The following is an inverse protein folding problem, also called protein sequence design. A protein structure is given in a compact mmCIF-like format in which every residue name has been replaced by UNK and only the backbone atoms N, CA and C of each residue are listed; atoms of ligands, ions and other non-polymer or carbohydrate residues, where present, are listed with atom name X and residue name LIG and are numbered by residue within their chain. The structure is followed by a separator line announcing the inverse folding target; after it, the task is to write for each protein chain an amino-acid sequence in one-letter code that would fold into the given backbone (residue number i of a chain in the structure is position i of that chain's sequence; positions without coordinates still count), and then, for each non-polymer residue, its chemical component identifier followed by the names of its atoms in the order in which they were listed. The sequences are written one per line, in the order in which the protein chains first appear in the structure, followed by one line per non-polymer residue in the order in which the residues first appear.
data_IF_337987845182
#
_entry.id   IF_337987845182
#
_cell.length_a   1.000
_cell.length_b   1.000
_cell.length_c   1.000
_cell.angle_alpha   90.00
_cell.angle_beta   90.00
_cell.angle_gamma   90.00
#
_symmetry.space_group_name_H-M   'P 1'
#
loop_
_entity.id
_entity.type
_entity.pdbx_description
1 polymer ?
#
# COMPACT_ATOMS: atom_id res chain seq x y z
N UNK A 1 -53.56 1.78 -53.05
CA UNK A 1 -53.50 -0.01 -52.65
C UNK A 1 -53.58 -1.10 -53.16
N UNK A 2 -52.68 -1.62 -53.70
CA UNK A 2 -51.70 -2.07 -52.48
C UNK A 2 -50.06 -1.97 -53.32
N UNK A 3 -49.05 -1.62 -53.04
CA UNK A 3 -47.75 -2.47 -51.84
C UNK A 3 -47.50 -3.60 -52.41
N UNK A 4 -46.09 -4.01 -52.83
CA UNK A 4 -45.46 -5.37 -51.76
C UNK A 4 -44.06 -4.52 -52.72
N UNK A 5 -42.64 -4.89 -52.20
CA UNK A 5 -41.84 -4.78 -50.98
C UNK A 5 -40.42 -5.43 -51.53
N UNK A 6 -39.55 -4.44 -51.29
CA UNK A 6 -38.15 -4.12 -51.65
C UNK A 6 -38.00 -4.66 -50.47
N UNK A 7 -37.13 -5.95 -50.50
CA UNK A 7 -36.76 -5.89 -49.24
C UNK A 7 -35.15 -5.56 -49.04
N UNK A 8 -34.96 -4.46 -47.97
CA UNK A 8 -33.62 -4.10 -48.10
C UNK A 8 -32.93 -4.83 -46.60
N UNK A 9 -32.16 -5.39 -46.68
CA UNK A 9 -31.22 -5.89 -45.68
C UNK A 9 -30.62 -5.04 -45.18
N UNK A 10 -31.07 -4.46 -43.62
CA UNK A 10 -30.27 -3.72 -43.02
C UNK A 10 -29.08 -4.30 -41.91
N UNK A 11 -27.98 -4.51 -42.91
CA UNK A 11 -26.82 -4.32 -41.98
C UNK A 11 -26.55 -3.66 -40.87
N UNK A 12 -27.41 -3.67 -39.74
CA UNK A 12 -27.37 -2.92 -38.47
C UNK A 12 -25.95 -3.63 -37.99
N UNK A 13 -24.84 -2.52 -38.41
CA UNK A 13 -23.20 -2.46 -37.77
C UNK A 13 -24.12 -2.04 -36.15
N UNK A 14 -23.72 -2.77 -35.03
CA UNK A 14 -23.67 -2.41 -34.04
C UNK A 14 -22.33 -2.16 -33.70
N UNK A 15 -21.82 -0.80 -33.42
CA UNK A 15 -20.93 -0.37 -32.88
C UNK A 15 -20.96 -0.38 -31.19
N UNK A 16 -20.23 -1.71 -30.47
CA UNK A 16 -20.12 -1.93 -29.47
C UNK A 16 -19.13 -1.11 -29.00
N UNK A 17 -19.39 0.26 -28.74
CA UNK A 17 -17.99 0.91 -28.11
C UNK A 17 -17.30 0.18 -26.67
N UNK A 18 -16.17 -0.08 -27.05
CA UNK A 18 -14.94 -0.99 -26.55
C UNK A 18 -14.56 0.35 -25.36
N UNK A 19 -15.60 0.56 -24.41
CA UNK A 19 -15.01 1.26 -22.76
C UNK A 19 -14.37 0.46 -22.51
N UNK A 20 -13.05 0.43 -22.52
CA UNK A 20 -12.43 -0.22 -21.84
C UNK A 20 -12.20 0.42 -19.96
N UNK A 21 -12.39 -1.08 -19.28
CA UNK A 21 -12.54 -0.81 -17.48
C UNK A 21 -11.52 0.16 -17.11
N UNK A 22 -11.83 1.50 -17.02
CA UNK A 22 -10.67 1.70 -16.40
C UNK A 22 -10.16 1.02 -14.42
N UNK A 23 -8.31 0.95 -14.83
CA UNK A 23 -8.22 0.23 -13.66
C UNK A 23 -8.03 1.09 -12.38
N UNK A 24 -7.74 0.43 -11.44
CA UNK A 24 -8.13 1.58 -9.82
C UNK A 24 -6.71 2.75 -10.28
N UNK A 25 -6.02 3.21 -11.15
CA UNK A 25 -4.77 3.79 -10.54
C UNK A 25 -5.79 5.20 -11.62
N UNK A 26 -6.11 4.74 -12.93
CA UNK A 26 -7.07 5.38 -13.50
C UNK A 26 -7.92 6.04 -12.65
N UNK A 27 -8.64 5.22 -12.02
CA UNK A 27 -9.84 6.31 -11.10
C UNK A 27 -9.20 7.41 -10.25
N UNK A 28 -8.09 6.54 -9.67
CA UNK A 28 -7.49 7.71 -8.60
C UNK A 28 -6.89 9.04 -9.14
N UNK A 29 -6.57 8.70 -10.50
CA UNK A 29 -5.63 9.76 -11.23
C UNK A 29 -6.16 11.41 -10.62
N UNK A 30 -7.32 11.43 -10.96
CA UNK A 30 -7.77 13.34 -9.98
C UNK A 30 -7.94 13.09 -9.02
N UNK A 31 -8.01 12.12 -7.94
CA UNK A 31 -7.56 12.46 -6.57
C UNK A 31 -6.22 12.62 -6.04
N UNK A 32 -5.10 11.85 -6.90
CA UNK A 32 -3.78 12.04 -7.06
C UNK A 32 -3.57 13.55 -7.61
N UNK A 33 -4.40 13.97 -8.46
CA UNK A 33 -3.69 15.33 -9.12
C UNK A 33 -4.15 16.23 -8.39
N UNK A 34 -4.99 16.12 -7.41
CA UNK A 34 -5.65 17.28 -6.38
C UNK A 34 -5.23 17.05 -5.38
N UNK A 35 -4.66 16.31 -4.95
CA UNK A 35 -3.84 15.72 -3.41
C UNK A 35 -2.59 16.00 -4.00
N UNK A 36 -1.69 16.17 -5.03
CA UNK A 36 -0.51 16.73 -4.95
C UNK A 36 0.07 17.76 -5.74
N UNK A 37 -1.05 18.56 -5.77
CA UNK A 37 -1.07 20.07 -6.19
C UNK A 37 -1.36 20.83 -4.73
N UNK A 38 -2.06 20.03 -3.56
CA UNK A 38 -2.04 20.66 -2.59
C UNK A 38 -3.33 20.81 -2.02
N UNK A 39 -4.50 20.66 -3.04
CA UNK A 39 -5.85 21.20 -3.31
C UNK A 39 -6.53 19.43 -2.47
N UNK A 40 -6.30 19.83 -1.03
CA UNK A 40 -6.72 18.74 -0.28
C UNK A 40 -8.59 18.71 0.05
N UNK A 41 -9.51 20.06 -0.54
CA UNK A 41 -10.43 19.58 -0.33
C UNK A 41 -11.27 19.23 -1.40
N UNK A 42 -10.74 19.70 -2.45
CA UNK A 42 -10.73 18.78 -3.92
C UNK A 42 -10.42 17.59 -3.67
N UNK A 43 -9.28 16.95 -3.21
CA UNK A 43 -8.86 15.59 -3.27
C UNK A 43 -10.09 14.87 -2.36
N UNK A 44 -10.49 15.17 -1.24
CA UNK A 44 -11.46 14.86 -0.57
C UNK A 44 -12.96 14.26 -1.26
N UNK A 45 -13.33 15.48 -1.72
CA UNK A 45 -14.53 15.58 -3.08
C UNK A 45 -14.49 14.45 -3.97
N UNK A 46 -13.73 13.94 -4.34
CA UNK A 46 -13.24 13.16 -5.59
C UNK A 46 -13.08 11.74 -4.53
N UNK A 47 -12.01 11.85 -3.85
CA UNK A 47 -12.17 10.34 -2.98
C UNK A 47 -13.40 9.88 -2.51
N UNK A 48 -14.10 10.69 -1.87
CA UNK A 48 -15.64 10.56 -1.27
C UNK A 48 -16.24 10.34 -2.19
N UNK A 49 -16.61 10.36 -3.64
CA UNK A 49 -17.35 10.46 -4.75
C UNK A 49 -16.98 9.22 -5.71
N UNK A 50 -15.94 8.89 -5.12
CA UNK A 50 -15.61 7.15 -5.47
C UNK A 50 -15.56 6.55 -4.92
N UNK A 51 -15.86 6.41 -3.68
CA UNK A 51 -16.13 5.58 -2.61
C UNK A 51 -17.57 5.34 -2.26
N UNK A 52 -18.38 6.45 -2.64
CA UNK A 52 -19.81 5.88 -3.03
C UNK A 52 -20.31 5.59 -4.06
N UNK A 53 -19.31 5.50 -5.43
CA UNK A 53 -19.85 5.12 -6.58
C UNK A 53 -19.16 4.00 -6.35
N UNK A 54 -18.10 3.19 -5.78
CA UNK A 54 -17.63 2.14 -6.27
C UNK A 54 -17.75 1.11 -4.67
N UNK A 55 -18.59 1.26 -4.37
CA UNK A 55 -19.06 0.69 -2.72
C UNK A 55 -18.33 -0.29 -2.33
N UNK A 56 -17.85 -1.61 -3.02
CA UNK A 56 -17.34 -2.50 -3.32
C UNK A 56 -15.82 -2.53 -3.12
N UNK A 57 -15.30 -1.07 -3.62
CA UNK A 57 -13.78 -0.86 -3.34
C UNK A 57 -13.68 0.44 -2.39
N UNK A 58 -14.30 0.52 -1.20
CA UNK A 58 -15.02 1.93 -0.54
C UNK A 58 -13.59 1.72 0.59
N UNK A 59 -13.11 0.14 0.73
CA UNK A 59 -12.11 0.19 1.98
C UNK A 59 -10.60 0.81 1.50
N UNK A 60 -10.29 0.69 0.16
CA UNK A 60 -9.07 1.13 -0.80
C UNK A 60 -9.27 2.77 -0.66
N UNK A 61 -10.07 3.10 -0.97
CA UNK A 61 -10.63 4.95 -1.34
C UNK A 61 -10.71 5.54 0.23
N UNK A 62 -11.05 4.63 1.25
CA UNK A 62 -10.83 5.07 2.61
C UNK A 62 -9.66 5.19 3.05
N UNK A 63 -8.36 4.39 2.59
CA UNK A 63 -6.75 4.59 2.70
C UNK A 63 -6.41 6.02 2.40
N UNK A 64 -7.03 6.34 0.89
CA UNK A 64 -6.56 7.38 0.61
C UNK A 64 -7.02 8.63 1.03
N UNK A 65 -8.48 8.24 1.53
CA UNK A 65 -9.15 9.66 2.60
C UNK A 65 -8.18 9.64 3.52
N UNK A 66 -7.82 8.74 4.81
CA UNK A 66 -6.75 9.08 5.52
C UNK A 66 -5.69 9.43 5.28
N UNK A 67 -4.66 9.09 4.17
CA UNK A 67 -4.07 10.14 3.97
C UNK A 67 -4.31 11.90 3.74
N UNK A 68 -4.98 12.18 3.12
CA UNK A 68 -5.81 13.33 2.74
C UNK A 68 -6.28 14.00 4.18
N UNK A 69 -6.94 13.19 5.11
CA UNK A 69 -6.76 14.06 6.59
C UNK A 69 -5.41 14.52 7.48
N UNK A 70 -4.64 13.23 7.17
CA UNK A 70 -3.75 13.22 8.16
C UNK A 70 -3.01 14.42 7.41
N UNK A 71 -2.97 14.81 5.97
CA UNK A 71 -2.02 15.87 5.45
C UNK A 71 -2.94 17.15 5.72
N UNK A 72 -3.93 17.39 5.76
CA UNK A 72 -5.05 17.91 6.16
C UNK A 72 -5.10 19.33 7.22
N UNK A 73 -4.33 18.05 8.54
CA UNK A 73 -3.93 18.45 9.42
C UNK A 73 -5.32 17.93 10.91
N UNK A 74 -6.04 17.04 9.98
CA UNK A 74 -7.21 16.21 11.28
C UNK A 74 -6.59 14.66 10.97
N UNK A 75 -5.03 14.23 12.36
CA UNK A 75 -5.17 13.30 12.28
C UNK A 75 -6.08 12.26 12.96
N UNK A 76 -6.79 13.20 13.83
CA UNK A 76 -8.19 12.13 14.59
C UNK A 76 -8.82 11.58 13.91
N UNK A 77 -9.71 12.32 12.43
CA UNK A 77 -10.15 11.82 11.46
C UNK A 77 -9.74 10.40 10.34
N UNK A 78 -8.15 10.62 10.08
CA UNK A 78 -7.24 9.60 9.60
C UNK A 78 -7.18 8.31 10.51
N UNK A 79 -7.00 8.98 12.21
CA UNK A 79 -6.86 7.51 12.97
C UNK A 79 -8.42 6.46 12.98
N UNK A 80 -8.82 7.07 12.63
CA UNK A 80 -10.58 6.83 12.81
C UNK A 80 -11.30 6.08 11.53
N UNK A 81 -10.48 6.07 10.33
CA UNK A 81 -10.52 5.87 8.86
C UNK A 81 -9.60 4.66 9.17
N UNK A 82 -8.31 4.89 9.23
CA UNK A 82 -7.69 3.52 9.77
C UNK A 82 -7.80 2.59 10.26
N UNK A 83 -8.60 2.65 11.78
CA UNK A 83 -9.05 1.95 12.54
C UNK A 83 -10.15 0.63 12.06
N UNK A 84 -11.02 1.90 11.03
CA UNK A 84 -11.84 1.16 10.43
C UNK A 84 -11.39 0.12 9.18
N UNK A 85 -11.05 0.28 8.31
CA UNK A 85 -9.86 -0.31 7.41
C UNK A 85 -9.85 -1.28 8.03
N UNK A 86 -8.61 -1.41 8.78
CA UNK A 86 -7.67 -2.25 9.02
C UNK A 86 -8.67 -3.56 9.92
N UNK A 87 -9.70 -3.15 10.97
CA UNK A 87 -11.06 -4.15 11.31
C UNK A 87 -11.32 -4.97 10.19
N UNK A 88 -11.78 -4.30 9.04
CA UNK A 88 -12.53 -4.92 7.78
C UNK A 88 -11.49 -5.59 7.41
N UNK A 89 -10.23 -5.41 7.24
CA UNK A 89 -8.79 -6.43 6.19
C UNK A 89 -8.92 -7.36 7.47
N UNK A 90 -9.09 -7.30 8.64
CA UNK A 90 -8.33 -8.01 9.58
C UNK A 90 -9.70 -9.42 9.31
N UNK A 91 -10.67 -8.94 9.29
CA UNK A 91 -12.09 -10.18 8.72
C UNK A 91 -11.93 -10.18 7.76
N UNK A 92 -11.77 -9.90 6.62
CA UNK A 92 -11.68 -10.53 4.89
C UNK A 92 -10.61 -11.53 5.34
N UNK A 93 -9.25 -11.44 5.89
CA UNK A 93 -8.60 -11.99 6.09
C UNK A 93 -8.53 -13.42 6.62
N UNK A 94 -9.35 -13.87 7.68
CA UNK A 94 -9.70 -14.49 7.71
C UNK A 94 -11.09 -15.76 7.16
N UNK A 95 -11.09 -15.34 5.90
CA UNK A 95 -12.10 -16.08 5.11
C UNK A 95 -11.10 -16.88 4.68
N UNK A 96 -11.95 -18.82 4.34
CA UNK A 96 -10.68 -20.04 4.10
C UNK A 96 -10.77 -19.71 2.47
N UNK A 97 -8.99 -20.75 2.50
CA UNK A 97 -8.61 -20.81 0.69
C UNK A 97 -10.12 -21.40 0.00
N UNK A 98 -11.02 -22.02 0.25
CA UNK A 98 -12.62 -22.95 -0.23
C UNK A 98 -13.35 -21.70 -0.37
N UNK A 99 -13.39 -20.67 0.25
CA UNK A 99 -14.38 -19.57 0.30
C UNK A 99 -14.03 -18.85 -1.31
N UNK A 100 -12.42 -18.41 -1.10
CA UNK A 100 -11.64 -18.20 -1.82
C UNK A 100 -11.61 -18.58 -3.74
N UNK A 101 -11.52 -19.91 -3.47
CA UNK A 101 -11.66 -20.63 -5.08
C UNK A 101 -13.35 -20.19 -5.28
N UNK A 102 -14.34 -20.62 -4.57
CA UNK A 102 -15.54 -20.59 -4.84
C UNK A 102 -16.01 -19.01 -5.22
N UNK A 103 -15.43 -17.91 -4.57
CA UNK A 103 -15.53 -16.60 -5.37
C UNK A 103 -14.89 -16.65 -6.53
N UNK A 104 -14.03 -17.24 -7.12
CA UNK A 104 -12.66 -17.33 -8.20
C UNK A 104 -14.11 -18.09 -9.61
N UNK A 105 -14.75 -18.49 -9.03
CA UNK A 105 -15.95 -19.27 -10.00
C UNK A 105 -17.16 -18.13 -10.43
N UNK A 106 -17.07 -16.91 -10.00
CA UNK A 106 -18.17 -15.80 -10.17
C UNK A 106 -17.42 -14.38 -10.55
N UNK A 107 -16.62 -14.51 -10.32
CA UNK A 107 -15.93 -12.75 -10.70
C UNK A 107 -14.94 -12.45 -9.32
N UNK A 108 -13.73 -12.51 -9.74
CA UNK A 108 -12.74 -12.02 -8.53
C UNK A 108 -12.87 -10.47 -7.88
N UNK A 109 -13.41 -9.52 -8.64
CA UNK A 109 -13.70 -7.78 -8.81
C UNK A 109 -14.51 -7.82 -7.40
N UNK A 110 -15.20 -8.91 -7.12
CA UNK A 110 -16.20 -9.14 -6.26
C UNK A 110 -15.89 -9.12 -4.85
N UNK A 111 -14.74 -10.39 -4.86
CA UNK A 111 -14.33 -10.53 -3.65
C UNK A 111 -13.37 -9.05 -3.11
N UNK A 112 -14.20 -8.85 -1.83
CA UNK A 112 -13.74 -7.79 -1.01
C UNK A 112 -12.11 -7.43 -0.96
N UNK A 113 -11.80 -6.19 -1.04
CA UNK A 113 -9.91 -6.20 -1.08
C UNK A 113 -9.83 -6.41 0.80
N UNK A 114 -8.89 -7.49 0.82
CA UNK A 114 -8.02 -7.32 1.66
C UNK A 114 -6.79 -6.68 2.27
N UNK A 115 -6.75 -6.07 1.54
CA UNK A 115 -5.12 -5.31 1.40
C UNK A 115 -3.89 -6.36 1.10
N UNK A 116 -2.90 -5.69 0.65
CA UNK A 116 -1.72 -6.13 0.14
C UNK A 116 -0.94 -5.96 2.22
N UNK A 117 -0.13 -7.00 1.92
CA UNK A 117 0.61 -7.92 2.95
C UNK A 117 1.43 -6.60 3.72
N UNK A 118 1.95 -5.68 2.67
CA UNK A 118 2.71 -4.31 3.06
C UNK A 118 1.62 -3.03 3.37
N UNK A 119 0.64 -3.07 2.74
CA UNK A 119 -0.42 -2.51 3.38
C UNK A 119 -1.04 -2.37 4.80
N UNK A 120 -1.53 -3.91 5.06
CA UNK A 120 -1.47 -4.30 6.49
C UNK A 120 -0.37 -3.72 7.26
N UNK A 121 0.62 -4.03 7.19
CA UNK A 121 1.86 -3.17 7.99
C UNK A 121 1.71 -1.44 7.88
N UNK A 122 1.50 -0.71 6.75
CA UNK A 122 1.28 0.01 6.87
C UNK A 122 0.27 0.94 7.39
N UNK A 123 -0.62 0.54 7.50
CA UNK A 123 -1.83 0.78 8.35
C UNK A 123 -2.17 0.85 9.51
N UNK A 124 -0.84 -0.24 10.25
CA UNK A 124 -0.56 -0.03 11.19
C UNK A 124 0.67 1.26 11.78
N UNK A 125 1.32 0.85 10.54
CA UNK A 125 2.32 2.29 10.84
C UNK A 125 1.93 3.84 11.19
N UNK A 126 0.38 3.87 10.08
CA UNK A 126 0.20 5.34 9.89
C UNK A 126 -1.20 5.22 10.55
N UNK A 127 -1.40 4.49 11.34
CA UNK A 127 -2.36 4.76 12.37
C UNK A 127 -1.05 5.43 13.73
N UNK A 128 0.15 4.56 13.59
CA UNK A 128 0.59 5.02 15.06
C UNK A 128 1.17 6.38 14.80
N UNK A 129 1.82 7.10 13.69
CA UNK A 129 1.73 7.85 13.15
C UNK A 129 0.98 9.17 13.55
N UNK A 130 -0.56 8.87 13.08
CA UNK A 130 -1.74 9.72 13.10
C UNK A 130 -1.93 9.95 14.66
N UNK A 131 -1.75 9.01 15.59
CA UNK A 131 -2.03 9.04 16.79
C UNK A 131 -1.02 9.50 17.76
N UNK A 132 0.10 9.65 17.25
CA UNK A 132 1.06 10.83 17.66
C UNK A 132 0.95 11.86 17.25
N UNK A 133 0.53 12.08 16.21
CA UNK A 133 0.53 14.11 16.02
C UNK A 133 -0.90 14.07 16.00
N UNK A 134 -1.84 13.33 17.22
CA UNK A 134 -3.15 13.86 17.61
C UNK A 134 -2.33 13.99 19.28
N UNK A 135 -2.77 13.01 20.32
CA UNK A 135 -2.84 12.82 21.36
C UNK A 135 -1.77 11.46 22.02
N UNK A 136 -1.32 11.39 20.91
CA UNK A 136 -0.04 10.41 21.32
C UNK A 136 -0.42 8.96 22.26
N UNK A 137 -2.02 8.57 22.79
CA UNK A 137 -2.25 8.21 23.77
C UNK A 137 -1.80 6.20 23.28
N UNK A 138 -2.14 5.92 22.40
CA UNK A 138 -2.42 4.72 21.47
C UNK A 138 -1.25 4.27 20.55
N UNK A 139 0.08 5.37 20.40
CA UNK A 139 1.12 5.43 19.74
C UNK A 139 2.01 4.13 19.78
N UNK A 140 2.30 3.64 21.35
CA UNK A 140 2.93 2.90 21.52
C UNK A 140 2.36 1.13 21.23
N UNK A 141 0.91 1.29 21.35
CA UNK A 141 0.34 -0.05 21.56
C UNK A 141 0.02 -0.08 19.61
N UNK A 142 -0.13 0.76 18.81
CA UNK A 142 0.21 0.76 17.30
C UNK A 142 1.25 0.54 16.77
N UNK A 143 2.31 0.65 17.67
CA UNK A 143 3.53 0.75 17.51
C UNK A 143 4.16 -0.94 17.71
N UNK A 144 3.73 -1.61 18.06
CA UNK A 144 3.59 -2.93 18.88
C UNK A 144 3.01 -3.85 17.61
N UNK A 145 1.97 -3.27 17.42
CA UNK A 145 0.74 -4.30 16.63
C UNK A 145 1.87 -4.28 15.05
N UNK A 146 2.62 -3.41 14.64
CA UNK A 146 3.55 -3.35 13.36
C UNK A 146 4.23 -4.77 13.54
N UNK A 147 4.96 -4.73 14.60
CA UNK A 147 5.95 -5.88 14.85
C UNK A 147 5.05 -7.32 14.50
N UNK A 148 3.97 -6.98 15.50
CA UNK A 148 3.04 -8.28 15.44
C UNK A 148 2.69 -8.64 14.08
N UNK A 149 1.94 -8.01 13.11
CA UNK A 149 1.88 -8.25 11.81
C UNK A 149 3.02 -8.67 10.91
N UNK A 150 3.73 -8.13 11.10
CA UNK A 150 5.27 -8.33 10.34
C UNK A 150 5.53 -9.98 10.68
N UNK A 151 5.50 -10.31 11.88
CA UNK A 151 5.86 -11.83 12.08
C UNK A 151 4.69 -12.77 11.96
N UNK A 152 3.54 -12.29 11.92
CA UNK A 152 2.39 -13.13 11.29
C UNK A 152 2.26 -13.31 9.99
N UNK A 153 2.65 -12.41 9.24
CA UNK A 153 2.59 -12.46 7.85
C UNK A 153 3.67 -13.23 7.27
N UNK A 154 5.22 -13.31 8.21
CA UNK A 154 6.28 -13.77 7.76
C UNK A 154 6.21 -15.46 8.10
N UNK A 155 5.30 -15.76 8.85
CA UNK A 155 4.99 -17.10 9.20
C UNK A 155 3.68 -17.87 8.36
N UNK A 156 3.22 -16.66 7.88
CA UNK A 156 2.20 -17.49 6.70
C UNK A 156 3.01 -17.24 5.54
N UNK A 157 3.50 -16.64 5.11
CA UNK A 157 4.37 -16.98 3.88
C UNK A 157 5.94 -18.29 4.09
N UNK A 158 6.15 -18.35 5.13
CA UNK A 158 6.91 -19.28 4.95
C UNK A 158 6.17 -20.77 5.50
N UNK A 159 5.03 -21.04 6.17
CA UNK A 159 3.93 -21.87 5.95
C UNK A 159 3.21 -22.55 4.48
N UNK A 160 3.07 -21.19 3.94
CA UNK A 160 2.86 -21.29 2.25
C UNK A 160 3.69 -21.95 1.46
N UNK A 161 4.91 -21.19 1.17
CA UNK A 161 6.15 -21.78 1.05
C UNK A 161 6.82 -23.23 1.59
N UNK A 162 6.60 -23.74 2.23
CA UNK A 162 6.90 -25.27 2.88
C UNK A 162 5.69 -26.18 2.34
N UNK A 163 4.81 -25.47 2.38
CA UNK A 163 3.29 -26.44 1.73
C UNK A 163 3.52 -26.53 -0.35
N UNK A 164 3.85 -25.33 -0.79
CA UNK A 164 4.27 -25.62 -2.19
C UNK A 164 5.29 -26.23 -2.34
N UNK A 165 6.55 -26.25 -1.72
CA UNK A 165 8.03 -26.84 -1.99
C UNK A 165 7.23 -28.59 -1.89
N UNK A 166 6.63 -28.87 -0.74
CA UNK A 166 6.22 -30.42 -0.53
C UNK A 166 5.22 -30.68 -2.17
N UNK A 167 4.63 -29.86 -2.75
CA UNK A 167 4.01 -29.89 -4.03
C UNK A 167 4.85 -29.80 -5.49
N UNK A 168 5.72 -29.17 -5.37
CA UNK A 168 7.03 -28.31 -6.21
C UNK A 168 8.26 -28.63 -5.74
N UNK A 169 8.80 -29.84 -5.99
CA UNK A 169 10.08 -29.78 -4.77
C UNK A 169 11.36 -28.48 -5.64
N UNK A 170 10.83 -28.42 -6.81
CA UNK A 170 11.72 -26.97 -7.41
C UNK A 170 11.62 -25.91 -7.26
N UNK A 171 10.50 -25.48 -6.38
CA UNK A 171 9.97 -24.16 -5.40
C UNK A 171 11.00 -23.54 -5.02
N UNK A 172 11.15 -21.96 -5.32
CA UNK A 172 11.91 -21.38 -4.20
C UNK A 172 11.72 -21.25 -2.72
N UNK A 173 12.57 -21.41 -1.86
CA UNK A 173 12.29 -21.01 -0.30
C UNK A 173 12.12 -19.62 -0.15
N UNK A 174 11.28 -19.58 1.09
CA UNK A 174 11.01 -18.12 1.49
C UNK A 174 11.31 -17.10 1.24
N UNK A 175 11.46 -15.75 0.94
CA UNK A 175 12.32 -15.28 0.71
C UNK A 175 12.44 -14.26 2.32
N UNK A 176 13.38 -13.88 2.65
CA UNK A 176 13.59 -12.97 3.70
C UNK A 176 12.78 -11.41 3.34
N UNK A 177 11.56 -11.18 4.31
CA UNK A 177 10.61 -9.85 4.01
C UNK A 177 11.42 -8.80 4.90
N UNK A 178 11.90 -7.75 4.33
CA UNK A 178 12.40 -6.35 4.82
C UNK A 178 11.36 -6.24 5.68
N UNK A 179 11.63 -5.53 6.96
CA UNK A 179 11.07 -5.42 8.19
C UNK A 179 10.75 -3.60 8.20
N UNK A 180 9.57 -3.14 8.43
CA UNK A 180 9.53 -2.14 9.05
C UNK A 180 9.95 -1.50 10.89
N UNK A 181 11.08 -0.42 10.62
CA UNK A 181 11.62 -0.03 11.99
C UNK A 181 11.08 0.39 12.14
N UNK A 182 9.89 1.49 12.32
CA UNK A 182 8.60 2.42 12.72
C UNK A 182 9.00 2.24 14.10
N UNK A 183 8.01 0.83 14.47
CA UNK A 183 7.52 0.31 15.62
C UNK A 183 8.39 -0.12 16.57
N UNK A 184 10.01 -0.40 16.60
CA UNK A 184 10.73 -0.01 17.63
C UNK A 184 11.28 1.13 17.71
N UNK A 185 11.48 1.90 16.52
CA UNK A 185 11.96 2.91 16.71
C UNK A 185 10.60 4.15 17.80
N UNK A 186 9.81 4.30 17.33
CA UNK A 186 8.99 4.96 18.04
C UNK A 186 8.45 4.57 19.19
N UNK A 187 8.56 3.34 19.82
CA UNK A 187 8.85 2.34 21.62
C UNK A 187 9.83 2.94 22.19
N UNK A 188 11.19 2.86 20.94
CA UNK A 188 12.47 3.74 22.17
C UNK A 188 12.13 5.44 22.35
N UNK A 189 11.51 5.50 21.33
CA UNK A 189 11.57 6.98 21.60
C UNK A 189 10.47 7.65 22.93
N UNK A 190 9.87 6.73 22.66
CA UNK A 190 8.44 6.93 23.72
C UNK A 190 9.01 6.53 25.16
N UNK A 191 9.61 5.25 25.15
CA UNK A 191 10.13 4.73 26.71
C UNK A 191 11.18 5.65 27.28
N UNK A 192 12.22 6.11 26.23
CA UNK A 192 13.74 7.02 26.17
C UNK A 192 13.06 8.35 27.35
N UNK A 193 11.78 8.98 26.92
CA UNK A 193 11.27 9.98 27.38
C UNK A 193 10.58 9.80 28.92
N UNK A 194 10.47 8.55 28.76
CA UNK A 194 9.74 8.27 30.33
C UNK A 194 10.33 7.84 31.45
N UNK A 195 11.37 7.61 30.92
CA UNK A 195 12.81 6.93 31.56
C UNK A 195 12.56 5.58 32.42
N UNK A 196 11.43 4.78 31.82
CA UNK A 196 10.25 3.70 32.34
C UNK A 196 11.13 2.27 32.39
N UNK A 197 12.22 2.08 31.33
CA UNK A 197 12.55 0.38 31.06
C UNK A 197 13.82 1.01 29.94
N UNK A 198 14.96 1.12 30.54
CA UNK A 198 15.68 0.84 29.64
C UNK A 198 16.40 -0.20 28.63
N UNK A 199 16.37 -1.43 29.55
CA UNK A 199 16.21 -2.68 28.85
C UNK A 199 15.17 -2.73 27.39
N UNK A 200 14.26 -2.40 27.79
CA UNK A 200 13.14 -2.54 26.41
C UNK A 200 13.81 -1.18 25.39
N UNK A 201 13.98 -0.55 25.47
CA UNK A 201 14.93 0.78 25.00
C UNK A 201 16.00 0.61 24.22
N UNK A 202 17.10 -0.78 24.51
CA UNK A 202 18.48 -0.95 24.40
C UNK A 202 17.64 -1.97 23.27
N UNK A 203 16.86 -2.95 23.58
CA UNK A 203 16.39 -3.91 22.82
C UNK A 203 14.97 -3.41 21.34
N UNK A 204 14.55 -2.53 21.24
CA UNK A 204 14.14 -1.89 20.39
C UNK A 204 14.85 -1.14 19.41
N UNK A 205 16.39 -0.63 19.96
CA UNK A 205 17.05 0.40 19.42
C UNK A 205 17.79 -1.17 18.74
N UNK A 206 18.09 -2.20 19.14
CA UNK A 206 18.90 -3.21 18.64
C UNK A 206 18.23 -3.79 16.67
N UNK A 207 16.96 -3.66 17.72
CA UNK A 207 15.60 -3.97 16.46
C UNK A 207 16.05 -2.87 15.32
N UNK A 208 16.08 -1.84 15.85
CA UNK A 208 15.99 -0.55 14.67
C UNK A 208 17.56 -1.38 13.41
N UNK A 209 18.24 -0.87 13.98
CA UNK A 209 19.44 -1.41 13.74
C UNK A 209 20.20 -2.49 12.76
N UNK A 210 19.24 -3.75 13.14
CA UNK A 210 18.67 -4.82 12.50
C UNK A 210 18.13 -4.55 11.13
N UNK A 211 17.03 -4.04 11.48
CA UNK A 211 15.86 -3.98 10.14
C UNK A 211 16.88 -3.00 9.45
N UNK A 212 17.21 -1.72 9.73
CA UNK A 212 17.69 -0.97 8.87
C UNK A 212 19.24 -0.39 8.74
N UNK A 213 20.32 -1.41 8.59
CA UNK A 213 21.57 -1.68 8.62
C UNK A 213 22.42 -0.54 8.12
N UNK A 214 21.68 0.80 7.17
CA UNK A 214 21.70 1.43 6.49
C UNK A 214 21.10 3.12 7.00
N UNK A 215 20.27 2.41 8.25
CA UNK A 215 20.13 3.97 9.24
C UNK A 215 21.40 4.50 9.16
N UNK A 216 21.44 5.79 9.14
CA UNK A 216 22.31 6.86 9.62
C UNK A 216 22.56 7.13 10.92
N UNK A 217 21.65 6.92 11.80
CA UNK A 217 21.36 7.42 13.21
C UNK A 217 21.01 6.33 14.22
N UNK A 218 20.98 5.15 13.75
CA UNK A 218 20.59 3.67 13.98
C UNK A 218 21.61 3.47 15.34
N UNK A 219 23.14 3.26 15.14
CA UNK A 219 24.18 3.13 16.07
C UNK A 219 24.45 4.18 16.88
N UNK A 220 24.37 5.48 16.52
CA UNK A 220 24.40 6.39 18.07
C UNK A 220 23.49 6.70 18.72
N UNK A 221 22.15 5.99 18.31
CA UNK A 221 20.79 5.89 18.82
C UNK A 221 20.67 5.04 19.73
N UNK A 222 21.96 3.73 19.62
CA UNK A 222 21.51 2.79 20.10
C UNK A 222 22.63 2.59 21.12
N UNK A 223 24.17 3.30 20.90
CA UNK A 223 24.88 3.75 22.10
C UNK A 223 24.50 4.42 23.01
N UNK A 224 23.67 5.45 22.39
CA UNK A 224 22.77 6.68 23.82
C UNK A 224 21.92 5.62 24.23
N UNK A 225 21.18 4.51 23.88
CA UNK A 225 20.38 3.93 24.95
C UNK A 225 21.02 2.61 25.88
N UNK A 226 22.76 2.60 25.53
CA UNK A 226 23.33 1.82 26.28
C UNK A 226 24.23 2.53 27.28
N UNK A 227 24.41 3.71 27.19
CA UNK A 227 24.83 4.63 28.23
C UNK A 227 24.31 5.51 28.92
N UNK A 228 24.54 6.32 29.92
CA UNK A 228 24.09 7.31 30.46
C UNK A 228 23.60 8.74 29.71
N UNK A 229 23.50 8.73 28.51
CA UNK A 229 23.13 9.72 27.84
C UNK A 229 22.11 10.38 27.61
N UNK A 230 21.25 11.12 28.78
CA UNK A 230 20.26 11.86 28.99
C UNK A 230 20.44 13.29 28.24
N UNK A 231 19.16 13.70 27.84
CA UNK A 231 18.97 14.89 27.33
C UNK A 231 19.18 15.97 28.17
N UNK A 232 20.35 17.02 27.82
CA UNK A 232 20.68 17.68 28.44
C UNK A 232 19.42 18.73 29.48
N UNK A 233 19.79 19.06 30.57
CA UNK A 233 19.13 19.88 31.28
C UNK A 233 18.55 21.19 30.78
N UNK A 234 17.18 21.94 30.58
CA UNK A 234 16.81 23.04 29.85
C UNK A 234 16.77 22.54 28.41
N UNK A 235 16.77 20.96 28.00
CA UNK A 235 16.44 20.73 26.44
C UNK A 235 15.95 19.72 26.02
N UNK A 236 15.05 19.48 25.15
CA UNK A 236 14.08 18.74 24.73
C UNK A 236 14.19 18.38 23.32
N UNK A 237 13.74 17.15 22.87
CA UNK A 237 13.86 16.30 21.67
C UNK A 237 13.00 16.35 20.66
N UNK A 238 13.46 17.42 19.52
CA UNK A 238 12.54 17.65 18.71
C UNK A 238 12.73 16.26 17.30
N UNK A 239 11.76 15.54 16.93
CA UNK A 239 11.45 14.46 15.92
C UNK A 239 10.66 14.76 15.45
N UNK A 240 11.46 14.59 13.98
CA UNK A 240 10.94 15.14 12.70
C UNK A 240 10.78 14.03 11.72
N UNK A 241 9.46 13.40 11.43
CA UNK A 241 8.94 12.58 10.54
C UNK A 241 8.54 12.93 9.09
N UNK A 242 9.27 12.61 7.68
CA UNK A 242 8.43 13.17 6.75
C UNK A 242 7.84 11.88 6.00
N UNK A 243 7.00 12.35 5.24
CA UNK A 243 6.47 11.27 4.21
C UNK A 243 7.41 11.67 2.87
N UNK A 244 8.01 11.18 2.16
CA UNK A 244 8.95 11.72 1.26
C UNK A 244 8.83 10.24 -0.22
N UNK A 245 8.40 11.07 -1.55
CA UNK A 245 8.31 11.09 -2.80
C UNK A 245 6.78 10.36 -2.66
N UNK A 246 6.57 9.90 -3.90
CA UNK A 246 5.61 9.44 -4.36
C UNK A 246 5.74 7.59 -3.95
N UNK A 247 4.09 6.93 -3.70
CA UNK A 247 4.72 5.58 -3.11
C UNK A 247 4.35 4.84 -4.16
N UNK A 248 4.71 3.69 -4.44
CA UNK A 248 4.12 2.74 -5.35
C UNK A 248 2.93 2.58 -5.84
N UNK A 249 2.22 2.31 -7.28
CA UNK A 249 1.30 1.45 -7.65
C UNK A 249 1.06 0.69 -8.20
N UNK A 250 0.31 -0.28 -7.97
CA UNK A 250 -0.18 -1.54 -8.75
C UNK A 250 -0.50 -0.94 -10.11
N UNK A 251 -0.11 -1.38 -11.62
CA UNK A 251 -0.11 -1.32 -12.86
C UNK A 251 -0.80 -2.41 -13.62
N UNK A 252 -1.35 -2.77 -14.70
CA UNK A 252 -1.77 -3.47 -15.28
C UNK A 252 -0.01 -4.25 -16.08
N UNK A 253 -0.17 -5.71 -16.19
CA UNK A 253 1.47 -5.68 -16.54
C UNK A 253 1.09 -7.10 -17.56
N UNK A 254 1.56 -7.91 -18.56
CA UNK A 254 1.76 -8.59 -19.59
C UNK A 254 2.83 -9.72 -18.97
N UNK A 255 2.84 -10.78 -18.00
CA UNK A 255 4.17 -11.61 -17.75
C UNK A 255 3.63 -13.01 -18.36
N UNK A 256 4.75 -13.90 -18.45
CA UNK A 256 4.84 -15.56 -18.83
C UNK A 256 4.11 -16.10 -17.62
N UNK A 257 3.38 -17.12 -17.30
CA UNK A 257 3.51 -18.41 -16.86
C UNK A 257 4.50 -18.83 -16.24
N UNK A 258 4.84 -19.32 -14.68
CA UNK A 258 5.91 -20.08 -14.80
C UNK A 258 5.57 -21.57 -14.46
N UNK A 259 6.69 -22.63 -14.53
CA UNK A 259 6.23 -23.59 -14.07
C UNK A 259 5.79 -23.99 -13.01
N UNK A 260 6.22 -23.05 -11.72
CA UNK A 260 5.51 -23.38 -10.43
C UNK A 260 4.09 -22.74 -10.57
N UNK A 261 3.71 -21.49 -11.07
CA UNK A 261 3.05 -20.97 -11.37
C UNK A 261 1.49 -22.05 -12.07
N UNK A 262 2.05 -22.51 -12.88
CA UNK A 262 0.93 -23.28 -13.75
C UNK A 262 0.42 -24.64 -13.16
N UNK A 263 1.49 -25.10 -12.25
CA UNK A 263 1.39 -26.35 -11.01
C UNK A 263 0.11 -26.02 -9.78
N UNK A 264 0.14 -25.23 -9.65
CA UNK A 264 -0.66 -23.83 -8.47
C UNK A 264 -1.43 -23.86 -9.36
N UNK A 265 -1.95 -23.41 -10.40
CA UNK A 265 -3.24 -22.91 -10.75
C UNK A 265 -4.01 -24.12 -11.22
N UNK A 266 -3.37 -25.40 -11.79
CA UNK A 266 -3.71 -26.56 -12.01
C UNK A 266 -4.86 -27.48 -10.38
N UNK A 267 -4.18 -27.24 -9.58
CA UNK A 267 -4.58 -27.52 -8.34
C UNK A 267 -5.58 -26.28 -8.35
N UNK A 268 -5.75 -25.33 -8.05
CA UNK A 268 -7.08 -24.56 -8.03
C UNK A 268 -7.86 -25.04 -9.02
N UNK A 269 -7.91 -24.78 -10.36
CA UNK A 269 -8.67 -25.29 -11.10
C UNK A 269 -9.47 -26.52 -11.17
N UNK A 270 -8.67 -27.69 -10.33
CA UNK A 270 -9.48 -29.01 -9.79
C UNK A 270 -10.11 -29.40 -8.88
N UNK A 271 -9.87 -27.94 -8.17
CA UNK A 271 -10.73 -27.87 -6.61
C UNK A 271 -12.20 -27.37 -7.35
N UNK A 272 -12.16 -26.43 -8.19
CA UNK A 272 -13.78 -25.85 -8.75
C UNK A 272 -14.01 -26.41 -9.30
N UNK A 273 -13.41 -27.03 -10.54
CA UNK A 273 -14.08 -27.17 -11.98
C UNK A 273 -13.50 -28.44 -12.33
N UNK A 274 -13.97 -29.37 -13.37
CA UNK A 274 -13.80 -30.52 -13.87
C UNK A 274 -12.67 -30.49 -15.03
N UNK A 275 -12.01 -29.37 -15.20
CA UNK A 275 -11.08 -29.14 -16.05
C UNK A 275 -9.82 -28.91 -15.90
N UNK A 276 -9.04 -29.33 -16.79
CA UNK A 276 -7.29 -29.27 -16.54
C UNK A 276 -6.84 -27.91 -17.17
N UNK A 277 -5.92 -27.39 -16.13
CA UNK A 277 -4.94 -26.31 -17.12
C UNK A 277 -4.38 -26.18 -18.28
N UNK A 278 -4.68 -25.98 -19.35
CA UNK A 278 -3.85 -25.85 -20.84
C UNK A 278 -2.46 -25.55 -20.44
N UNK A 279 -1.54 -26.54 -20.85
CA UNK A 279 0.11 -26.27 -20.75
C UNK A 279 0.39 -25.43 -21.45
N UNK A 280 -0.16 -23.82 -21.93
CA UNK A 280 0.31 -22.68 -22.70
C UNK A 280 0.76 -21.88 -22.11
N UNK A 281 2.06 -21.10 -22.37
CA UNK A 281 2.64 -20.18 -21.58
C UNK A 281 2.22 -19.00 -22.71
N UNK A 282 0.94 -18.81 -22.77
CA UNK A 282 0.65 -17.32 -23.41
C UNK A 282 0.52 -16.36 -22.62
N UNK A 283 1.21 -15.50 -22.46
CA UNK A 283 1.03 -14.23 -21.89
C UNK A 283 -0.51 -13.88 -20.95
N UNK A 284 -0.28 -13.20 -19.73
CA UNK A 284 -1.21 -13.27 -18.92
C UNK A 284 -1.29 -11.99 -18.06
N UNK A 285 -2.51 -11.29 -18.18
CA UNK A 285 -2.33 -9.81 -17.42
C UNK A 285 -2.37 -10.43 -16.15
N UNK A 286 -1.44 -10.03 -15.28
CA UNK A 286 -1.36 -9.67 -14.12
C UNK A 286 -1.26 -8.00 -13.66
N UNK A 287 -1.84 -7.64 -11.66
CA UNK A 287 -1.22 -6.61 -11.09
C UNK A 287 0.12 -6.39 -10.65
N UNK A 288 1.06 -5.89 -11.08
CA UNK A 288 2.55 -5.30 -10.94
C UNK A 288 2.61 -4.03 -10.11
N UNK A 289 3.52 -4.49 -9.26
CA UNK A 289 4.01 -2.73 -7.80
C UNK A 289 5.25 -2.61 -9.30
N UNK A 290 4.60 -1.25 -9.01
CA UNK A 290 5.67 -0.21 -9.73
C UNK A 290 6.05 0.72 -8.83
N UNK A 291 7.60 1.45 -8.73
CA UNK A 291 7.92 2.67 -8.12
C UNK A 291 7.69 3.60 -9.24
N UNK A 292 7.33 4.64 -8.45
CA UNK A 292 7.76 5.99 -9.22
C UNK A 292 9.24 6.40 -8.89
N UNK A 293 9.77 6.94 -9.59
CA UNK A 293 10.99 7.72 -9.78
C UNK A 293 10.89 9.27 -9.17
N UNK A 294 11.63 9.66 -8.41
CA UNK A 294 10.98 10.76 -6.72
C UNK A 294 12.35 11.58 -6.69
N UNK A 295 12.66 12.54 -7.30
CA UNK A 295 13.24 13.19 -7.03
C UNK A 295 13.47 13.72 -5.73
N UNK A 296 12.65 14.30 -4.94
CA UNK A 296 13.40 14.47 -3.12
C UNK A 296 13.72 12.93 -2.97
N UNK A 297 14.75 13.08 -2.28
CA UNK A 297 15.94 12.05 -1.51
C UNK A 297 15.91 12.38 0.03
N UNK A 298 15.75 13.78 0.52
CA UNK A 298 15.62 14.14 1.74
C UNK A 298 14.83 15.25 2.07
N UNK A 299 15.33 15.42 3.55
CA UNK A 299 13.96 17.25 3.65
C UNK A 299 15.70 17.63 4.67
N UNK A 300 16.25 18.06 4.37
CA UNK A 300 16.63 19.06 5.50
C UNK A 300 16.16 20.19 6.09
N UNK A 301 17.11 19.71 7.42
CA UNK A 301 16.00 20.34 8.94
C UNK A 301 17.14 22.25 8.97
N UNK A 302 16.29 23.02 9.35
CA UNK A 302 16.70 24.01 10.00
C UNK A 302 15.98 24.53 11.23
N UNK A 303 16.71 24.68 12.03
CA UNK A 303 15.87 25.54 13.05
C UNK A 303 16.31 26.87 13.68
N UNK A 304 16.01 27.77 13.81
CA UNK A 304 16.27 29.42 14.05
C UNK A 304 17.71 29.74 13.05
N UNK A 305 17.27 29.17 11.63
CA UNK A 305 17.98 29.58 10.86
C UNK A 305 19.47 28.93 10.69
N UNK A 306 19.69 27.67 11.62
CA UNK A 306 20.76 26.96 11.79
C UNK A 306 20.34 25.71 11.21
N UNK A 307 21.52 24.85 10.43
CA UNK A 307 21.30 23.64 9.70
C UNK A 307 21.45 22.32 10.80
N UNK A 308 20.42 21.37 10.82
CA UNK A 308 20.64 20.56 11.85
C UNK A 308 20.48 19.31 11.15
N UNK A 309 20.92 19.28 9.85
CA UNK A 309 21.29 18.09 8.97
C UNK A 309 19.54 18.32 8.14
N UNK A 310 19.86 16.64 8.03
CA UNK A 310 18.72 16.12 6.92
C UNK A 310 17.75 14.60 7.61
N UNK A 311 16.86 14.56 7.34
CA UNK A 311 15.92 13.17 7.36
C UNK A 311 16.84 12.10 7.09
N UNK A 312 16.67 10.86 7.31
CA UNK A 312 17.02 9.82 7.17
C UNK A 312 16.12 8.70 6.50
N UNK A 313 15.92 7.49 5.97
CA UNK A 313 14.71 7.14 5.76
C UNK A 313 15.27 5.83 6.81
N UNK A 314 13.74 5.55 7.18
CA UNK A 314 13.74 4.62 8.31
C UNK A 314 12.60 3.62 7.90
N UNK A 315 11.97 3.91 6.93
CA UNK A 315 10.90 2.90 6.10
C UNK A 315 10.95 3.18 4.47
N UNK A 316 11.81 2.18 4.02
CA UNK A 316 11.54 2.11 2.73
C UNK A 316 9.90 1.59 2.12
N UNK A 317 8.95 2.42 1.69
CA UNK A 317 7.71 2.15 1.60
C UNK A 317 7.65 1.22 -0.56
N UNK A 318 8.13 1.88 -0.59
CA UNK A 318 8.45 1.33 -2.65
C UNK A 318 9.12 0.10 -2.38
N UNK A 319 10.63 0.04 -1.42
CA UNK A 319 11.01 -1.51 -0.96
C UNK A 319 10.31 -2.69 -0.54
N UNK A 320 9.37 -2.33 0.59
CA UNK A 320 8.52 -3.28 1.14
C UNK A 320 7.52 -3.38 0.30
N UNK A 321 6.91 -2.68 -0.48
CA UNK A 321 5.75 -3.12 -1.29
C UNK A 321 6.33 -3.82 -2.24
N UNK A 322 7.46 -3.68 -3.32
CA UNK A 322 7.80 -4.90 -3.87
C UNK A 322 8.48 -6.06 -3.40
N UNK A 323 8.94 -5.91 -2.56
CA UNK A 323 9.52 -7.34 -1.86
C UNK A 323 8.41 -8.12 -1.25
N UNK A 324 7.17 -7.55 -0.87
CA UNK A 324 5.94 -8.38 -0.40
C UNK A 324 5.55 -8.74 -2.15
N UNK A 325 5.41 -8.43 -3.02
CA UNK A 325 5.03 -8.81 -4.51
C UNK A 325 5.57 -9.61 -4.93
N UNK A 326 6.85 -9.94 -4.83
CA UNK A 326 7.87 -10.66 -5.25
C UNK A 326 8.22 -12.46 -4.10
N UNK A 327 7.38 -11.86 -2.96
CA UNK A 327 7.07 -13.39 -2.64
C UNK A 327 5.94 -13.92 -2.91
N UNK A 328 5.20 -13.37 -3.29
CA UNK A 328 3.93 -13.77 -3.64
C UNK A 328 3.54 -14.02 -5.11
N UNK A 329 4.73 -13.65 -6.14
CA UNK A 329 4.48 -13.74 -7.61
C UNK A 329 4.02 -14.90 -7.99
N UNK A 330 4.12 -15.95 -7.70
CA UNK A 330 3.74 -17.42 -7.99
C UNK A 330 2.71 -17.39 -7.96
N UNK A 331 1.85 -17.14 -6.48
CA UNK A 331 1.08 -17.38 -6.78
C UNK A 331 -0.03 -16.05 -7.49
N UNK A 332 0.43 -14.93 -7.92
CA UNK A 332 -0.49 -13.69 -8.35
C UNK A 332 -0.86 -14.77 -9.78
N UNK A 333 0.40 -14.77 -10.04
CA UNK A 333 0.93 -15.41 -11.52
C UNK A 333 -0.23 -16.89 -11.79
N UNK A 334 -0.30 -17.81 -10.85
CA UNK A 334 -0.91 -18.94 -10.75
C UNK A 334 -2.32 -18.93 -10.82
N UNK A 335 -3.66 -17.73 -9.82
CA UNK A 335 -4.39 -16.88 -9.66
C UNK A 335 -5.10 -16.80 -10.96
N UNK A 336 -3.99 -15.64 -11.60
CA UNK A 336 -4.63 -14.99 -13.35
C UNK A 336 -4.75 -16.29 -14.57
N UNK A 337 -3.60 -17.43 -13.93
CA UNK A 337 -4.07 -18.44 -15.25
C UNK A 337 -5.29 -19.43 -14.93
N UNK A 338 -5.51 -19.73 -13.48
CA UNK A 338 -6.55 -20.02 -13.35
C UNK A 338 -7.86 -19.85 -13.46
N UNK A 339 -7.83 -18.67 -13.01
CA UNK A 339 -9.27 -17.50 -13.41
C UNK A 339 -9.48 -18.10 -15.06
N UNK A 340 -8.55 -17.69 -15.90
CA UNK A 340 -8.30 -17.96 -17.67
C UNK A 340 -9.43 -18.97 -17.64
N UNK A 341 -8.40 -20.06 -17.07
CA UNK A 341 -9.15 -21.46 -17.68
C UNK A 341 -10.03 -21.93 -17.16
N UNK A 342 -10.45 -21.34 -16.08
CA UNK A 342 -11.88 -21.45 -15.47
C UNK A 342 -12.65 -20.76 -16.57
N UNK A 343 -12.45 -19.53 -16.54
CA UNK A 343 -13.45 -18.69 -17.84
C UNK A 343 -13.49 -19.12 -18.82
N UNK A 344 -12.08 -19.81 -19.62
CA UNK A 344 -12.28 -20.59 -20.85
C UNK A 344 -13.12 -22.10 -21.15
N UNK A 345 -13.02 -22.54 -20.08
CA UNK A 345 -13.58 -23.48 -19.57
C UNK A 345 -15.36 -23.56 -19.14
N UNK A 346 -15.73 -22.48 -18.83
CA UNK A 346 -17.16 -22.17 -18.92
C UNK A 346 -17.85 -21.83 -20.33
N UNK A 347 -17.34 -21.40 -21.22
CA UNK A 347 -17.43 -21.60 -22.60
C UNK A 347 -18.05 -22.41 -23.36
N UNK A 348 -16.45 -23.45 -22.86
CA UNK A 348 -16.61 -24.72 -23.52
C UNK A 348 -17.93 -25.78 -22.92
N UNK A 349 -18.24 -25.93 -21.90
CA UNK A 349 -19.19 -26.42 -21.24
C UNK A 349 -20.77 -25.61 -21.72
N UNK A 350 -20.84 -24.32 -21.78
CA UNK A 350 -22.08 -23.84 -22.80
C UNK A 350 -22.25 -24.24 -23.94
N UNK A 351 -20.95 -24.49 -24.60
CA UNK A 351 -21.11 -24.80 -26.55
C UNK A 351 -21.24 -26.36 -26.24
N UNK A 352 -21.38 -27.08 -25.72
CA UNK A 352 -21.13 -28.72 -25.45
C UNK A 352 -22.94 -28.36 -24.96
N UNK A 353 -23.33 -28.18 -23.88
CA UNK A 353 -24.55 -28.01 -23.50
C UNK A 353 -25.68 -27.23 -24.27
N UNK A 354 -25.51 -26.31 -25.40
CA UNK A 354 -25.97 -25.79 -26.12
C UNK A 354 -26.43 -27.06 -27.51
N UNK A 355 -25.58 -27.63 -27.37
CA UNK A 355 -24.81 -27.98 -28.97
C UNK A 355 -24.69 -27.49 -30.27
N UNK A 356 -23.78 -25.98 -29.60
CA UNK A 356 -23.95 -25.28 -30.34
C UNK A 356 -22.69 -25.75 -31.54
N UNK A 357 -22.11 -26.76 -31.55
CA UNK A 357 -21.35 -27.32 -32.80
C UNK A 357 -22.53 -27.67 -33.87
N UNK A 358 -23.61 -27.93 -33.49
CA UNK A 358 -24.85 -27.80 -34.70
C UNK A 358 -25.75 -27.46 -35.09
N UNK A 359 -25.19 -25.59 -34.62
CA UNK A 359 -25.79 -24.81 -35.13
C UNK A 359 -24.72 -23.34 -34.99
N UNK A 360 -24.48 -23.45 -36.58
CA UNK A 360 -23.52 -22.06 -37.27
C UNK A 360 -23.46 -20.59 -35.61
N UNK A 361 -24.57 -20.78 -36.08
CA UNK A 361 -25.45 -19.17 -35.26
C UNK A 361 -24.67 -18.81 -33.81
N UNK A 362 -25.42 -20.31 -33.38
CA UNK A 362 -25.08 -20.55 -31.65
C UNK A 362 -23.20 -20.40 -31.35
N UNK A 363 -22.78 -21.36 -32.40
CA UNK A 363 -20.91 -21.36 -32.41
C UNK A 363 -20.66 -19.89 -32.24
N UNK A 364 -20.47 -19.19 -33.50
CA UNK A 364 -20.18 -17.71 -33.61
C UNK A 364 -20.53 -16.80 -32.53
N UNK A 365 -21.96 -17.14 -32.07
CA UNK A 365 -22.38 -15.92 -30.42
C UNK A 365 -21.71 -16.36 -29.70
N UNK A 366 -21.38 -17.63 -29.09
CA UNK A 366 -20.67 -18.15 -28.40
C UNK A 366 -19.31 -17.86 -28.26
N UNK A 367 -19.06 -18.04 -29.52
CA UNK A 367 -16.91 -17.60 -29.90
C UNK A 367 -17.55 -16.37 -29.88
N UNK A 368 -18.00 -15.23 -30.18
CA UNK A 368 -17.44 -13.56 -30.51
C UNK A 368 -18.30 -13.64 -27.92
N UNK A 369 -18.51 -14.25 -27.86
CA UNK A 369 -19.16 -14.09 -26.40
C UNK A 369 -18.06 -14.04 -25.86
N UNK A 370 -16.83 -15.55 -26.13
CA UNK A 370 -15.95 -15.95 -25.69
C UNK A 370 -14.91 -14.94 -25.71
N UNK A 371 -14.48 -14.29 -26.82
CA UNK A 371 -13.69 -13.06 -27.17
C UNK A 371 -13.94 -12.13 -26.29
N UNK A 372 -15.17 -11.33 -26.21
CA UNK A 372 -15.09 -10.34 -25.20
C UNK A 372 -15.31 -10.55 -24.19
N UNK A 373 -15.78 -11.34 -23.56
CA UNK A 373 -14.97 -12.18 -21.75
C UNK A 373 -13.67 -11.98 -21.33
N UNK A 374 -12.77 -12.55 -22.78
CA UNK A 374 -11.70 -12.72 -22.71
C UNK A 374 -10.72 -11.27 -22.60
N UNK A 375 -11.54 -10.35 -23.23
CA UNK A 375 -10.99 -9.01 -23.16
C UNK A 375 -11.41 -7.89 -22.20
N UNK A 376 -12.30 -8.39 -21.17
CA UNK A 376 -12.95 -8.19 -19.78
C UNK A 376 -11.71 -8.79 -18.77
N UNK A 377 -10.78 -9.87 -19.13
CA UNK A 377 -10.25 -10.12 -18.16
C UNK A 377 -9.08 -8.99 -17.94
N UNK A 378 -9.44 -8.48 -16.43
CA UNK A 378 -8.71 -7.25 -15.80
C UNK A 378 -8.10 -7.37 -14.64
N UNK A 379 -7.12 -7.43 -14.74
CA UNK A 379 -6.32 -7.69 -12.89
C UNK A 379 -6.49 -6.98 -11.66
N UNK A 380 -6.56 -7.41 -10.61
CA UNK A 380 -6.87 -6.46 -9.26
C UNK A 380 -5.61 -5.61 -9.40
N UNK A 381 -5.99 -4.06 -9.73
CA UNK A 381 -4.69 -3.14 -9.97
C UNK A 381 -5.13 -1.91 -7.84
N UNK A 382 -5.95 -2.94 -7.56
CA UNK A 382 -6.43 -1.92 -6.33
C UNK A 382 -5.26 -1.97 -5.43
N UNK A 383 -5.00 -0.84 -5.17
CA UNK A 383 -3.76 -0.39 -4.08
C UNK A 383 -3.79 0.70 -2.85
N UNK A 384 -3.19 1.37 -1.83
CA UNK A 384 -3.24 2.11 -1.57
C UNK A 384 -2.60 3.36 -2.39
N UNK A 385 -3.04 4.36 -2.62
CA UNK A 385 -2.47 5.02 -3.97
C UNK A 385 -1.70 6.35 -3.58
N UNK A 386 -2.00 7.19 -2.55
CA UNK A 386 -1.67 8.09 -1.98
C UNK A 386 -0.74 8.17 -0.74
N UNK A 387 0.07 6.88 -0.69
CA UNK A 387 1.25 6.22 0.12
C UNK A 387 2.74 7.06 -0.03
N UNK A 388 3.57 7.54 0.48
CA UNK A 388 4.55 8.04 -0.01
C UNK A 388 5.92 6.74 0.10
N UNK A 389 7.05 7.02 -0.87
CA UNK A 389 8.06 5.96 -1.09
C UNK A 389 8.46 5.95 0.01
N UNK A 390 9.00 6.13 1.08
CA UNK A 390 9.50 6.63 2.17
C UNK A 390 9.17 7.32 3.44
N UNK A 391 9.40 6.78 4.47
CA UNK A 391 9.37 7.67 5.36
C UNK A 391 10.55 7.60 6.32
N UNK A 392 10.92 8.68 6.59
CA UNK A 392 12.40 9.56 7.11
C UNK A 392 11.78 10.00 8.49
N UNK A 393 13.51 10.48 9.30
CA UNK A 393 13.13 10.74 10.57
C UNK A 393 14.59 11.30 10.82
N UNK A 394 14.31 12.62 11.42
CA UNK A 394 15.84 13.30 12.18
C UNK A 394 15.00 13.86 13.32
N UNK A 395 16.15 13.59 14.34
CA UNK A 395 16.01 13.47 16.24
C UNK A 395 17.22 15.18 16.05
N UNK A 396 16.67 15.85 16.69
CA UNK A 396 17.44 17.12 16.86
C UNK A 396 16.87 17.30 18.80
N UNK A 397 18.23 17.92 19.16
CA UNK A 397 18.17 18.51 20.92
C UNK A 397 18.33 19.92 20.72
N UNK A 398 17.32 20.41 21.46
CA UNK A 398 17.10 21.58 21.34
C UNK A 398 16.93 22.55 22.74
N UNK A 399 17.20 23.48 23.30
CA UNK A 399 17.00 24.10 24.38
C UNK A 399 15.38 24.67 24.98
N UNK A 400 15.07 23.99 25.93
CA UNK A 400 13.63 24.59 26.31
C UNK A 400 13.06 26.42 25.61
N UNK A 401 12.18 26.38 24.44
CA UNK A 401 11.62 27.33 24.74
C UNK A 401 10.45 27.32 22.98
N UNK A 402 10.15 28.63 22.21
CA UNK A 402 9.89 28.25 21.09
C UNK A 402 10.66 28.69 19.83
N UNK A 403 11.02 27.54 19.09
CA UNK A 403 11.62 27.64 18.19
C UNK A 403 10.95 27.91 16.55
N UNK A 404 11.56 28.35 15.88
CA UNK A 404 11.38 28.04 14.42
C UNK A 404 12.32 26.91 13.27
N UNK A 405 10.60 26.08 12.93
CA UNK A 405 11.86 24.99 12.24
C UNK A 405 11.40 25.52 10.88
N UNK A 406 12.84 25.22 9.85
CA UNK A 406 11.89 25.10 8.37
C UNK A 406 12.56 23.19 7.67
N UNK A 407 11.97 23.19 7.11
CA UNK A 407 11.43 22.14 6.37
C UNK A 407 12.16 22.20 4.60
N UNK A 408 12.77 21.64 4.09
CA UNK A 408 12.88 21.97 2.44
C UNK A 408 13.64 20.58 1.95
N UNK A 409 12.99 20.49 0.87
CA UNK A 409 13.14 19.12 -0.13
C UNK A 409 15.18 19.34 -0.23
N UNK A 410 15.03 17.96 -0.70
CA UNK A 410 16.95 18.31 -1.14
C UNK A 410 16.82 16.69 -2.16
N UNK A 411 17.79 17.04 -3.19
CA UNK A 411 17.97 15.81 -3.80
C UNK A 411 20.03 15.68 -4.08
N UNK A 412 20.04 15.01 -4.90
CA UNK A 412 21.69 14.89 -5.14
C UNK A 412 22.66 16.15 -5.28
N UNK A 413 21.68 17.04 -5.24
CA UNK A 413 22.48 19.00 -6.02
C UNK A 413 22.29 20.06 -4.92
N UNK A 414 22.05 19.47 -3.59
CA UNK A 414 21.50 20.16 -2.65
C UNK A 414 20.04 20.65 -2.46
N UNK A 415 19.62 21.35 -1.72
CA UNK A 415 18.43 21.54 -0.86
C UNK A 415 17.94 22.53 -2.58
N UNK A 416 16.09 21.78 -2.60
CA UNK A 416 15.77 22.88 -4.04
C UNK A 416 13.95 22.90 -3.32
N UNK A 417 12.74 23.64 -4.08
CA UNK A 417 11.96 23.27 -3.89
C UNK A 417 11.65 25.06 -2.46
N UNK A 418 10.30 24.77 -2.01
CA UNK A 418 9.50 25.85 -1.34
C UNK A 418 10.08 25.02 -0.05
N UNK A 419 10.47 26.36 1.22
CA UNK A 419 10.55 25.30 2.34
C UNK A 419 9.03 25.63 3.36
N UNK A 420 8.80 24.68 3.85
CA UNK A 420 8.11 24.95 5.06
C UNK A 420 7.99 25.52 6.27
N UNK A 421 7.69 26.16 6.94
CA UNK A 421 7.99 26.86 8.59
C UNK A 421 7.33 26.33 9.16
N UNK A 422 7.22 25.83 10.75
CA UNK A 422 6.77 25.82 11.48
C UNK A 422 7.29 26.15 12.77
N UNK A 423 6.25 27.13 13.66
CA UNK A 423 6.45 27.09 15.38
C UNK A 423 6.97 25.99 16.24
N UNK A 424 7.79 25.60 16.69
CA UNK A 424 7.93 24.41 17.64
C UNK A 424 7.95 24.56 18.95
N UNK A 425 6.76 24.26 20.26
CA UNK A 425 7.97 24.46 21.69
C UNK A 425 8.39 23.29 22.26
N UNK A 426 9.56 23.68 22.81
CA UNK A 426 10.53 22.53 23.46
C UNK A 426 10.13 22.87 24.83
N UNK A 427 9.91 21.36 25.82
CA UNK A 427 9.77 21.78 26.88
C UNK A 427 10.60 20.73 27.56
N UNK A 428 11.05 20.82 28.50
CA UNK A 428 12.33 20.39 29.51
C UNK A 428 12.41 18.59 29.62
N UNK A 429 13.23 18.15 29.17
CA UNK A 429 13.03 16.67 29.17
C UNK A 429 11.84 15.97 28.30
N UNK A 430 11.32 16.69 27.47
CA UNK A 430 10.18 15.80 27.08
C UNK A 430 10.03 15.84 25.39
N UNK A 431 9.61 15.08 24.73
CA UNK A 431 9.33 15.04 23.28
C UNK A 431 8.86 15.58 22.39
N UNK A 432 9.23 16.65 21.55
CA UNK A 432 8.17 16.99 20.13
C UNK A 432 8.06 16.64 18.76
N UNK A 433 6.62 15.91 18.45
CA UNK A 433 6.69 15.46 17.43
C UNK A 433 6.34 16.43 16.28
N UNK A 434 6.96 16.58 14.90
CA UNK A 434 6.85 17.28 13.68
C UNK A 434 6.54 16.12 12.63
N UNK A 435 5.58 16.19 12.44
CA UNK A 435 5.64 15.97 10.74
C UNK A 435 4.98 16.61 9.16
N UNK A 436 5.57 16.05 8.18
CA UNK A 436 5.28 16.62 6.99
C UNK A 436 5.08 15.92 5.68
N UNK A 437 4.51 16.19 4.90
CA UNK A 437 4.60 15.32 3.89
C UNK A 437 5.17 16.04 2.11
N UNK A 438 6.86 15.89 2.02
CA UNK A 438 7.12 16.28 0.68
C UNK A 438 6.82 15.06 -0.31
N UNK A 439 6.09 14.64 -1.11
CA UNK A 439 5.86 14.37 -2.27
C UNK A 439 6.75 14.40 -3.88
N UNK A 440 7.30 16.14 -3.45
CA UNK A 440 8.38 16.69 -4.41
C UNK A 440 8.92 17.83 -4.06
N UNK A 441 8.74 19.13 -4.44
CA UNK A 441 9.75 20.17 -4.43
C UNK A 441 8.94 21.05 -3.02
N UNK A 442 7.37 21.05 -2.27
CA UNK A 442 7.36 21.58 -1.25
C UNK A 442 6.36 20.25 -0.43
N UNK A 443 5.99 21.11 0.45
CA UNK A 443 4.89 20.04 1.39
C UNK A 443 3.29 19.99 1.00
N UNK A 444 2.76 18.81 0.76
CA UNK A 444 1.14 18.86 0.82
C UNK A 444 0.57 18.95 2.06
N UNK A 445 -0.52 19.86 1.95
CA UNK A 445 -1.23 20.36 3.12
C UNK A 445 -0.75 20.86 4.28
N UNK A 446 -0.52 20.57 5.46
CA UNK A 446 0.38 21.48 6.79
C UNK A 446 1.65 20.57 7.36
N UNK A 447 2.51 21.10 7.64
CA UNK A 447 3.33 20.46 8.42
C UNK A 447 2.69 20.30 9.81
N UNK A 448 2.16 19.07 10.49
CA UNK A 448 1.83 18.73 11.55
C UNK A 448 2.85 19.27 12.97
N UNK A 449 2.43 19.74 14.16
CA UNK A 449 3.58 19.13 15.68
C UNK A 449 2.11 18.59 16.59
N UNK A 450 2.73 17.58 17.40
CA UNK A 450 1.78 16.91 18.17
C UNK A 450 1.36 18.18 19.45
N UNK A 451 0.48 18.08 20.31
CA UNK A 451 -0.04 18.35 20.94
C UNK A 451 -0.56 20.19 21.04
N UNK A 452 -0.42 20.31 20.05
CA UNK A 452 -1.22 21.52 19.12
C UNK A 452 -2.42 21.16 19.43
N UNK A 453 -3.57 21.86 20.33
CA UNK A 453 -4.61 21.62 19.99
C UNK A 453 -5.13 22.38 18.80
N UNK A 454 -5.26 21.34 17.70
CA UNK A 454 -5.81 21.92 16.34
C UNK A 454 -7.42 22.30 16.83
N UNK A 455 -7.51 23.78 17.28
CA UNK A 455 -9.30 23.63 17.34
C UNK A 455 -9.51 24.47 16.08
#
# INVERSE_FOLDING_TARGET
MPCWQSGLVACGLALIGLMGCASHVDRLHPVRTEFYSGRLPEARIEVDKLARKHSEDRDVFELDRAMIELCAGNPKESEKILRGVRDRFDKYEKKSAKELAEAMLTDDTKIAYAGEDHEKILIRTFLTLSNLMADGQDADAYALQIGAKQAELTAKLTKDHEELRKKAETAPAPPELPQVALGPYIQAMLHEETATDASEVVRAREMVVSYVPGFRDGQADLDRAMGDNDIPLDHGAIYVFTLVGRGPTKEESEDIPTQVALLIADQIVSAVAKQTVPPTLAPIKVAKVVRRHNRVQSVHVHLDGQSEGSTTTLVDVGQLAVSHYEAHYHEVIARAVARRAIKKGAVYIAKESLHAESNPVADIALTLGGIAWEATEAPDTRCWGLLPDKIQVCRIVAPVGTHQLQLQSADTHGIYGIPASISVDVHDGSNTYVMASFPDDRIVGKALVSGVDTE
#
